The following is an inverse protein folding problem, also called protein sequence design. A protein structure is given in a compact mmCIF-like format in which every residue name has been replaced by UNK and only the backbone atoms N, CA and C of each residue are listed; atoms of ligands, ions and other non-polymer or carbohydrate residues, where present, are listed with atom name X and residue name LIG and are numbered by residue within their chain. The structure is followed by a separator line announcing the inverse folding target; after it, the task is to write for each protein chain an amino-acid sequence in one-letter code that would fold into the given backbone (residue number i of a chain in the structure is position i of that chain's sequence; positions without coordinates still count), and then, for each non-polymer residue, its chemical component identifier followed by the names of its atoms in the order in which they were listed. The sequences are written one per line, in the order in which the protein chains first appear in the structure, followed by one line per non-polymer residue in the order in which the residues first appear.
data_IF_425463298422
#
_entry.id   IF_425463298422
#
_cell.length_a   1.000
_cell.length_b   1.000
_cell.length_c   1.000
_cell.angle_alpha   90.00
_cell.angle_beta   90.00
_cell.angle_gamma   90.00
#
_symmetry.space_group_name_H-M   'P 1'
#
loop_
_entity.id
_entity.type
_entity.pdbx_description
1 polymer ?
#
# COMPACT_ATOMS: atom_id res chain seq x y z
N UNK A 1 28.87 15.37 -3.57
CA UNK A 1 27.24 15.12 -4.78
C UNK A 1 26.62 14.12 -3.41
N UNK A 2 24.77 14.77 -3.19
CA UNK A 2 24.41 14.61 -2.30
C UNK A 2 24.04 12.41 -2.93
N UNK A 3 23.74 11.79 -1.92
CA UNK A 3 23.49 10.56 -2.05
C UNK A 3 21.90 10.32 -2.18
N UNK A 4 21.46 10.96 -2.44
CA UNK A 4 19.67 10.88 -2.91
C UNK A 4 19.69 9.98 -4.13
N UNK A 5 18.80 9.34 -4.50
CA UNK A 5 18.36 8.67 -5.47
C UNK A 5 19.69 7.82 -6.34
N UNK A 6 20.50 7.31 -5.86
CA UNK A 6 21.47 7.08 -6.33
C UNK A 6 21.03 5.50 -6.98
N UNK A 7 20.10 5.07 -6.24
CA UNK A 7 20.04 3.42 -6.97
C UNK A 7 18.95 4.52 -8.20
N UNK A 8 17.97 5.33 -8.11
CA UNK A 8 17.08 4.79 -9.25
C UNK A 8 18.04 6.23 -10.22
N UNK A 9 19.03 6.50 -10.01
CA UNK A 9 20.01 7.24 -10.84
C UNK A 9 21.27 6.20 -11.49
N UNK A 10 21.41 5.32 -10.86
CA UNK A 10 22.04 4.17 -11.55
C UNK A 10 21.38 2.71 -12.24
N UNK A 11 20.66 2.44 -11.27
CA UNK A 11 19.70 1.45 -11.66
C UNK A 11 18.36 1.24 -12.92
N UNK A 12 18.08 2.72 -12.23
CA UNK A 12 16.77 3.36 -13.51
C UNK A 12 15.70 2.72 -12.58
N UNK A 13 14.36 3.41 -13.44
CA UNK A 13 13.03 2.19 -13.32
C UNK A 13 13.05 1.16 -13.37
N UNK A 14 12.57 0.39 -11.97
CA UNK A 14 12.51 -1.02 -11.58
C UNK A 14 10.83 -1.16 -11.94
N UNK A 15 10.46 -1.95 -12.75
CA UNK A 15 9.24 -2.67 -12.98
C UNK A 15 9.13 -3.96 -13.05
N UNK A 16 8.41 -4.89 -11.56
CA UNK A 16 8.36 -6.31 -11.50
C UNK A 16 6.45 -6.35 -11.12
N UNK A 17 6.14 -7.64 -12.20
CA UNK A 17 4.69 -7.32 -12.16
C UNK A 17 4.31 -9.10 -12.34
N UNK A 18 3.46 -9.29 -11.45
CA UNK A 18 3.22 -11.33 -10.90
C UNK A 18 2.02 -11.10 -11.78
N UNK A 19 1.78 -12.13 -12.96
CA UNK A 19 0.34 -11.92 -13.75
C UNK A 19 0.77 -13.74 -14.10
N UNK A 20 -1.11 -13.89 -14.08
CA UNK A 20 -1.37 -15.08 -14.43
C UNK A 20 -0.94 -15.69 -15.79
N UNK A 21 -0.66 -16.57 -16.28
CA UNK A 21 -0.84 -17.02 -17.72
C UNK A 21 -2.20 -17.69 -18.04
N UNK A 22 -2.53 -17.19 -19.38
CA UNK A 22 -4.01 -17.67 -19.98
C UNK A 22 -3.48 -18.49 -20.94
N UNK A 23 -2.83 -17.92 -21.92
CA UNK A 23 -2.93 -19.17 -22.92
C UNK A 23 -1.47 -19.21 -23.60
N UNK A 24 -0.94 -19.70 -24.22
CA UNK A 24 0.52 -19.78 -24.87
C UNK A 24 0.00 -20.38 -26.21
N UNK A 25 0.40 -19.90 -27.15
CA UNK A 25 0.48 -19.77 -28.70
C UNK A 25 1.76 -19.67 -29.20
N UNK A 26 2.48 -20.11 -29.83
CA UNK A 26 3.95 -20.22 -30.10
C UNK A 26 4.63 -18.99 -29.55
N UNK A 27 5.18 -18.12 -29.50
CA UNK A 27 6.09 -16.83 -29.46
C UNK A 27 4.42 -15.93 -28.50
N UNK A 28 3.86 -15.98 -28.30
CA UNK A 28 2.64 -15.32 -28.45
C UNK A 28 2.17 -15.95 -26.85
N UNK A 29 1.99 -14.88 -25.83
CA UNK A 29 1.53 -15.15 -24.59
C UNK A 29 0.25 -14.50 -23.98
N UNK A 30 -0.28 -14.87 -23.70
CA UNK A 30 -1.97 -14.02 -22.79
C UNK A 30 -1.74 -14.53 -21.71
N UNK A 31 -2.41 -13.25 -21.10
CA UNK A 31 -2.57 -12.73 -19.19
C UNK A 31 -3.67 -12.72 -19.16
N UNK A 32 -4.37 -13.33 -18.02
CA UNK A 32 -5.58 -13.25 -17.63
C UNK A 32 -6.08 -11.51 -17.20
N UNK A 33 -5.28 -10.86 -16.49
CA UNK A 33 -5.12 -9.75 -16.09
C UNK A 33 -4.17 -8.88 -17.09
N UNK A 34 -4.85 -7.24 -17.10
CA UNK A 34 -4.33 -6.55 -17.77
C UNK A 34 -3.12 -6.09 -16.81
N UNK A 35 -1.82 -5.89 -18.08
CA UNK A 35 -0.88 -4.89 -17.34
C UNK A 35 -1.19 -3.66 -16.39
N UNK A 36 -0.38 -3.37 -15.90
CA UNK A 36 -0.28 -2.48 -14.92
C UNK A 36 0.41 -0.95 -15.38
N UNK A 37 1.34 -1.74 -16.02
CA UNK A 37 2.80 -0.74 -16.69
C UNK A 37 2.48 -0.88 -18.16
N UNK A 38 2.98 -0.44 -18.82
CA UNK A 38 2.45 -0.53 -20.39
C UNK A 38 3.79 -0.86 -20.38
N UNK A 39 4.34 -1.66 -22.10
CA UNK A 39 5.56 -2.99 -22.05
C UNK A 39 6.04 -2.07 -23.35
N UNK A 40 7.17 -0.95 -23.35
CA UNK A 40 7.81 -0.84 -24.82
C UNK A 40 9.04 -1.83 -25.01
N UNK A 41 9.06 -2.15 -26.57
CA UNK A 41 9.89 -3.11 -26.62
C UNK A 41 11.01 -2.45 -27.03
N UNK A 42 11.80 -0.86 -26.99
CA UNK A 42 12.89 -0.91 -26.87
C UNK A 42 13.61 -0.77 -25.80
N UNK A 43 12.76 -1.69 -24.48
CA UNK A 43 13.55 -2.10 -22.90
C UNK A 43 13.40 -3.25 -23.24
N UNK A 44 15.06 -3.96 -22.12
CA UNK A 44 14.85 -5.57 -22.23
C UNK A 44 14.04 -6.13 -21.50
N UNK A 45 12.79 -5.91 -21.33
CA UNK A 45 12.06 -6.76 -20.77
C UNK A 45 12.28 -8.56 -20.75
N UNK A 46 11.96 -9.04 -19.58
CA UNK A 46 12.19 -10.58 -19.75
C UNK A 46 11.24 -11.15 -18.66
N UNK A 47 11.06 -12.01 -19.05
CA UNK A 47 10.05 -13.01 -18.37
C UNK A 47 10.46 -14.44 -17.92
N UNK A 48 9.84 -14.53 -16.35
CA UNK A 48 10.68 -15.28 -15.72
C UNK A 48 9.24 -16.27 -15.23
N UNK A 49 9.70 -17.51 -14.73
CA UNK A 49 8.55 -18.55 -14.07
C UNK A 49 9.11 -18.05 -12.56
N UNK A 50 7.73 -17.43 -12.12
CA UNK A 50 8.08 -16.87 -10.25
C UNK A 50 7.30 -18.13 -9.68
N UNK A 51 8.21 -18.36 -9.09
CA UNK A 51 8.25 -19.83 -7.65
C UNK A 51 7.27 -19.32 -6.98
N UNK A 52 6.47 -19.92 -6.07
CA UNK A 52 5.67 -19.29 -5.60
C UNK A 52 4.59 -20.38 -5.15
N UNK A 53 3.69 -20.67 -3.78
CA UNK A 53 2.89 -21.40 -3.24
C UNK A 53 1.38 -20.39 -3.69
N UNK A 54 0.77 -21.58 -3.71
CA UNK A 54 -1.07 -21.09 -4.25
C UNK A 54 -1.79 -21.53 -2.95
N UNK A 55 -2.47 -20.87 -2.77
CA UNK A 55 -4.08 -20.60 -1.81
C UNK A 55 -3.78 -20.81 -0.30
N UNK A 56 -2.69 -20.44 0.15
CA UNK A 56 -2.13 -20.12 1.65
C UNK A 56 -3.31 -19.66 2.51
N UNK A 57 -3.79 -19.38 3.61
CA UNK A 57 -4.82 -18.78 4.52
C UNK A 57 -4.25 -18.47 5.83
N UNK A 58 -4.81 -17.50 6.34
CA UNK A 58 -4.36 -17.03 7.73
C UNK A 58 -5.47 -16.46 7.95
N UNK A 59 -6.32 -17.14 9.13
CA UNK A 59 -7.87 -16.88 9.65
C UNK A 59 -8.27 -16.88 11.21
N UNK A 60 -8.73 -15.93 11.41
CA UNK A 60 -9.32 -15.76 12.76
C UNK A 60 -8.45 -16.33 14.12
N UNK A 61 -7.51 -15.67 14.10
CA UNK A 61 -6.08 -15.66 15.20
C UNK A 61 -6.06 -14.21 15.76
N UNK A 62 -5.70 -14.32 17.01
CA UNK A 62 -5.07 -13.38 16.97
C UNK A 62 -3.57 -13.69 17.58
N UNK A 63 -3.09 -12.68 16.92
CA UNK A 63 -1.43 -12.79 17.11
C UNK A 63 -0.82 -12.33 18.64
N UNK A 64 -0.28 -12.34 18.99
CA UNK A 64 0.03 -11.45 20.67
C UNK A 64 1.47 -11.31 20.57
N UNK A 65 2.33 -10.09 20.26
CA UNK A 65 3.33 -9.80 20.82
C UNK A 65 3.63 -9.60 22.31
N UNK A 66 5.05 -8.70 22.45
CA UNK A 66 4.98 -8.83 24.04
C UNK A 66 5.86 -7.36 23.94
N UNK A 67 5.45 -6.13 23.38
CA UNK A 67 6.24 -5.19 23.24
C UNK A 67 5.29 -4.02 24.01
N UNK A 68 5.70 -3.71 24.58
CA UNK A 68 4.80 -2.66 25.94
C UNK A 68 5.97 -1.54 26.07
N UNK A 69 7.04 -1.24 25.25
CA UNK A 69 7.99 -0.28 25.64
C UNK A 69 7.22 1.22 25.06
N UNK A 70 7.68 2.13 24.99
CA UNK A 70 7.48 3.88 24.37
C UNK A 70 8.30 3.12 23.08
N UNK A 71 7.72 3.08 21.89
CA UNK A 71 8.24 2.77 20.28
C UNK A 71 9.42 3.86 20.18
N UNK A 72 10.44 3.63 19.77
CA UNK A 72 11.26 4.50 19.59
C UNK A 72 12.01 4.58 18.03
N UNK A 73 11.40 4.96 16.73
CA UNK A 73 12.35 4.41 15.46
C UNK A 73 13.84 4.76 14.85
N UNK A 74 13.95 3.29 14.99
CA UNK A 74 15.37 2.80 14.22
C UNK A 74 16.41 3.07 15.60
N UNK A 75 15.47 2.03 16.64
CA UNK A 75 16.01 2.47 18.45
C UNK A 75 17.53 1.43 18.14
N UNK A 76 18.90 1.32 18.46
CA UNK A 76 19.73 0.67 18.20
C UNK A 76 19.97 -0.56 18.42
N UNK A 77 19.32 -0.99 19.45
CA UNK A 77 19.21 -2.42 19.74
C UNK A 77 18.65 -3.43 18.70
N UNK A 78 17.62 -2.96 18.10
CA UNK A 78 17.03 -3.20 16.79
C UNK A 78 15.55 -3.92 17.14
N UNK A 79 15.56 -4.23 18.69
CA UNK A 79 13.98 -5.18 18.93
C UNK A 79 12.94 -4.07 18.43
N UNK A 80 12.95 -3.07 18.30
CA UNK A 80 12.25 -2.02 17.83
C UNK A 80 12.00 -1.85 16.49
N UNK A 81 12.95 -2.64 15.42
CA UNK A 81 12.77 -2.27 14.02
C UNK A 81 11.99 -4.08 13.91
N UNK A 82 12.79 -4.90 14.25
CA UNK A 82 12.56 -6.60 14.37
C UNK A 82 12.25 -7.40 15.11
N UNK A 83 11.77 -6.93 16.26
CA UNK A 83 11.14 -7.83 17.30
C UNK A 83 9.86 -7.88 16.54
N UNK A 84 9.05 -8.86 17.79
CA UNK A 84 7.55 -9.13 17.63
C UNK A 84 7.10 -8.81 16.72
N UNK A 85 7.88 -9.40 15.33
CA UNK A 85 7.16 -9.64 13.84
C UNK A 85 6.25 -10.66 13.30
N UNK A 86 5.09 -10.64 13.27
CA UNK A 86 4.35 -11.61 13.18
C UNK A 86 4.00 -12.57 12.06
N UNK A 87 3.79 -12.31 10.53
CA UNK A 87 3.46 -12.63 9.79
C UNK A 87 4.31 -12.17 8.26
N UNK A 88 5.42 -12.95 7.87
CA UNK A 88 5.46 -12.97 6.89
C UNK A 88 5.17 -13.45 5.41
N UNK A 89 4.12 -12.82 4.75
CA UNK A 89 3.64 -13.75 3.58
C UNK A 89 4.38 -14.05 2.63
N UNK A 90 5.21 -14.35 1.96
CA UNK A 90 6.24 -14.84 1.22
C UNK A 90 5.87 -15.46 -0.21
N UNK A 91 5.89 -15.39 -1.34
CA UNK A 91 6.12 -15.80 -2.60
C UNK A 91 4.45 -16.74 -2.46
N UNK A 92 3.32 -15.99 -2.44
CA UNK A 92 1.64 -16.64 -2.28
C UNK A 92 0.79 -16.14 -3.63
N UNK A 93 0.72 -16.71 -4.28
CA UNK A 93 -0.80 -16.41 -5.09
C UNK A 93 -2.05 -16.58 -4.71
N UNK A 94 -2.91 -15.97 -4.71
CA UNK A 94 -4.25 -16.55 -4.39
C UNK A 94 -4.53 -17.09 -2.95
N UNK A 95 -3.74 -16.23 -2.06
CA UNK A 95 -3.77 -16.29 -0.81
C UNK A 95 -4.41 -15.22 -0.16
N UNK A 96 -4.50 -15.32 1.38
CA UNK A 96 -5.51 -14.36 2.11
C UNK A 96 -5.17 -14.24 3.77
N UNK A 97 -5.13 -13.39 4.26
CA UNK A 97 -5.19 -13.09 5.77
C UNK A 97 -6.80 -12.87 6.26
N UNK A 98 -7.34 -13.61 7.00
CA UNK A 98 -8.61 -12.65 7.49
C UNK A 98 -9.24 -12.60 8.88
N UNK A 99 -9.44 -11.70 9.08
CA UNK A 99 -10.01 -11.57 10.56
C UNK A 99 -8.86 -11.94 11.73
N UNK A 100 -7.89 -11.48 12.05
CA UNK A 100 -6.95 -11.79 12.65
C UNK A 100 -6.33 -10.29 12.77
N UNK A 101 -6.05 -10.51 14.73
CA UNK A 101 -5.43 -9.52 15.54
C UNK A 101 -4.06 -9.38 16.04
N UNK A 102 -3.83 -8.46 15.56
CA UNK A 102 -2.36 -8.10 16.11
C UNK A 102 -2.28 -7.28 17.25
N UNK A 103 -1.79 -7.99 18.41
CA UNK A 103 -1.63 -6.64 19.58
C UNK A 103 -0.77 -7.29 20.19
N UNK A 104 -0.09 -5.86 20.60
CA UNK A 104 1.57 -5.82 21.05
C UNK A 104 2.84 -6.07 20.05
N UNK A 105 2.37 -5.90 19.01
CA UNK A 105 3.52 -6.39 17.95
C UNK A 105 4.04 -4.89 17.18
N UNK A 106 5.27 -5.54 16.86
CA UNK A 106 6.42 -4.44 16.19
C UNK A 106 5.80 -4.20 14.59
N UNK A 107 5.38 -5.21 14.14
CA UNK A 107 5.35 -5.38 12.86
C UNK A 107 4.05 -6.75 12.32
N UNK A 108 2.89 -6.21 12.04
CA UNK A 108 1.80 -7.00 12.11
C UNK A 108 2.14 -8.23 10.90
N UNK A 109 2.07 -7.53 9.88
CA UNK A 109 2.13 -8.48 8.44
C UNK A 109 2.66 -7.59 7.35
N UNK A 110 3.33 -8.65 6.69
CA UNK A 110 4.00 -8.08 5.45
C UNK A 110 3.63 -9.44 4.54
N UNK A 111 2.94 -8.77 3.11
CA UNK A 111 2.59 -9.68 2.06
C UNK A 111 3.72 -9.21 0.65
N UNK A 112 5.03 -10.23 1.10
CA UNK A 112 5.86 -10.25 -0.01
C UNK A 112 5.91 -11.13 -1.42
N UNK A 113 6.39 -10.35 -1.92
CA UNK A 113 6.97 -10.50 -3.44
C UNK A 113 5.82 -11.89 -3.52
N UNK A 114 4.51 -11.01 -3.64
CA UNK A 114 3.38 -12.27 -3.80
C UNK A 114 2.43 -11.61 -5.02
N UNK A 115 1.15 -12.33 -5.09
CA UNK A 115 0.21 -11.83 -6.62
C UNK A 115 -0.96 -12.05 -6.38
N UNK A 116 -1.96 -11.26 -6.35
CA UNK A 116 -3.64 -11.45 -5.77
C UNK A 116 -3.68 -11.82 -4.46
N UNK A 117 -3.02 -11.56 -3.34
CA UNK A 117 -3.09 -11.77 -1.92
C UNK A 117 -4.54 -10.89 -1.91
N UNK A 118 -5.15 -11.49 -0.41
CA UNK A 118 -6.15 -10.46 0.18
C UNK A 118 -6.10 -10.44 1.72
N UNK A 119 -5.55 -9.22 2.50
CA UNK A 119 -5.55 -9.08 3.79
C UNK A 119 -6.78 -8.17 3.79
N UNK A 120 -7.95 -8.62 5.03
CA UNK A 120 -8.98 -8.38 5.34
C UNK A 120 -9.89 -8.53 6.39
N UNK A 121 -9.98 -7.54 7.00
CA UNK A 121 -10.86 -7.24 8.72
C UNK A 121 -9.88 -7.64 9.48
N UNK A 122 -8.80 -7.09 9.91
CA UNK A 122 -7.72 -6.86 10.62
C UNK A 122 -7.41 -5.76 11.28
N UNK A 123 -7.19 -6.13 12.97
CA UNK A 123 -6.76 -5.02 13.55
C UNK A 123 -5.54 -5.23 13.98
N UNK A 124 -4.80 -3.47 14.81
CA UNK A 124 -3.56 -3.87 15.49
C UNK A 124 -3.98 -2.94 16.46
N UNK A 125 -3.83 -3.08 17.47
CA UNK A 125 -4.10 -2.95 18.60
C UNK A 125 -3.29 -2.84 19.74
N UNK A 126 -3.05 -2.42 20.84
CA UNK A 126 -1.95 -2.07 22.07
C UNK A 126 -1.20 -1.26 21.76
N UNK A 127 -0.03 -1.50 21.81
CA UNK A 127 1.06 -0.45 21.90
C UNK A 127 1.60 -0.57 20.24
N UNK A 128 2.01 1.16 20.19
CA UNK A 128 2.61 1.50 18.91
C UNK A 128 4.04 0.85 18.72
N UNK A 129 4.23 0.45 17.55
CA UNK A 129 5.48 -0.31 16.98
C UNK A 129 5.89 0.37 15.44
N UNK A 130 6.69 -0.57 14.62
CA UNK A 130 6.86 0.24 13.75
C UNK A 130 6.32 -0.23 12.09
N UNK A 131 5.48 -0.86 12.10
CA UNK A 131 4.81 -1.53 11.00
C UNK A 131 3.59 -2.13 11.19
N UNK A 132 1.93 -1.54 10.85
CA UNK A 132 1.32 -2.21 9.86
C UNK A 132 1.30 -3.14 9.38
N UNK A 133 0.33 -3.01 8.37
CA UNK A 133 0.25 -3.89 7.27
C UNK A 133 0.42 -3.93 5.89
N UNK A 134 1.52 -4.49 5.14
CA UNK A 134 1.86 -3.65 3.67
C UNK A 134 2.24 -4.56 2.82
N UNK A 135 1.83 -4.49 1.70
CA UNK A 135 2.44 -4.80 0.45
C UNK A 135 3.65 -4.39 0.01
N UNK A 136 4.54 -5.49 -0.67
CA UNK A 136 6.05 -5.31 -0.40
C UNK A 136 6.51 -5.67 -1.68
N UNK A 137 6.62 -5.45 -2.52
CA UNK A 137 7.26 -6.05 -3.55
C UNK A 137 6.12 -6.40 -4.28
N UNK A 138 4.77 -6.59 -4.02
CA UNK A 138 3.84 -7.41 -4.46
C UNK A 138 2.79 -7.36 -5.86
N UNK A 139 1.94 -8.05 -6.23
CA UNK A 139 1.19 -7.56 -7.50
C UNK A 139 -0.44 -7.69 -7.21
N UNK A 140 -1.11 -6.74 -7.31
CA UNK A 140 -2.34 -6.79 -7.40
C UNK A 140 -2.71 -7.64 -5.79
N UNK A 141 -2.54 -6.83 -4.79
CA UNK A 141 -2.99 -6.69 -3.19
C UNK A 141 -4.13 -6.03 -2.93
N UNK A 142 -4.85 -6.52 -2.07
CA UNK A 142 -6.19 -6.21 -1.85
C UNK A 142 -5.85 -6.30 -0.14
N UNK A 143 -5.97 -4.38 0.63
CA UNK A 143 -5.63 -4.35 1.64
C UNK A 143 -7.17 -3.46 2.22
N UNK A 144 -7.97 -4.47 2.84
CA UNK A 144 -9.27 -3.99 3.30
C UNK A 144 -10.15 -3.83 4.51
N UNK A 145 -10.51 -3.18 5.49
CA UNK A 145 -11.07 -3.16 6.45
C UNK A 145 -10.01 -3.39 7.60
N UNK A 146 -8.52 -2.70 7.59
CA UNK A 146 -7.73 -3.10 8.12
C UNK A 146 -8.09 -1.73 9.08
N UNK A 147 -8.26 -1.87 11.14
CA UNK A 147 -7.61 -0.30 11.54
C UNK A 147 -6.58 -0.75 12.30
N UNK A 148 -5.80 -0.13 12.02
CA UNK A 148 -4.70 0.74 13.09
C UNK A 148 -4.83 1.23 13.82
N UNK A 149 -5.19 0.64 15.27
CA UNK A 149 -5.75 1.87 16.45
C UNK A 149 -4.26 1.71 16.98
N UNK A 150 -3.14 0.87 16.93
CA UNK A 150 -1.92 1.13 17.76
C UNK A 150 -1.21 2.46 17.18
N UNK A 151 -2.13 2.68 16.27
CA UNK A 151 -1.04 3.60 15.52
C UNK A 151 0.36 3.70 15.04
N UNK A 152 0.62 2.34 14.23
CA UNK A 152 2.16 2.13 13.78
C UNK A 152 3.02 3.24 13.18
N UNK A 153 4.03 3.23 13.17
CA UNK A 153 5.01 4.24 12.77
C UNK A 153 4.60 4.14 11.11
N UNK A 154 4.78 3.28 10.34
CA UNK A 154 4.69 2.46 9.05
C UNK A 154 3.01 2.37 8.96
N UNK A 155 2.42 2.83 8.64
CA UNK A 155 0.62 2.51 8.45
C UNK A 155 0.27 1.52 7.42
N UNK A 156 -0.74 1.35 7.19
CA UNK A 156 -1.19 0.39 6.15
C UNK A 156 -1.21 0.69 5.04
N UNK A 157 -0.44 0.06 4.27
CA UNK A 157 0.09 0.91 3.29
C UNK A 157 1.03 -0.35 1.94
N UNK A 158 2.02 0.53 1.25
CA UNK A 158 2.83 -0.30 -0.08
C UNK A 158 4.07 0.30 0.67
N UNK A 159 5.54 -1.00 -0.38
CA UNK A 159 6.59 -0.48 -0.50
C UNK A 159 7.62 -1.16 -1.57
N UNK A 160 8.42 -1.21 -1.48
CA UNK A 160 9.05 -1.83 -3.07
C UNK A 160 8.65 -1.50 -4.19
N UNK A 161 8.85 -2.23 -4.77
CA UNK A 161 8.09 -2.23 -6.68
C UNK A 161 6.43 -2.84 -6.63
N UNK A 162 5.64 -2.56 -5.62
CA UNK A 162 4.78 -3.09 -5.44
C UNK A 162 3.34 -2.27 -6.40
N UNK A 163 2.42 -2.72 -7.00
CA UNK A 163 1.93 -2.49 -8.04
C UNK A 163 0.75 -3.18 -8.11
N UNK A 164 -0.15 -2.42 -8.48
CA UNK A 164 -1.68 -2.62 -8.68
C UNK A 164 -2.36 -2.88 -6.95
N UNK A 165 -1.97 -2.02 -6.27
CA UNK A 165 -2.28 -2.33 -4.90
C UNK A 165 -3.64 -1.33 -4.32
N UNK A 166 -4.70 -1.97 -3.85
CA UNK A 166 -5.90 -1.76 -3.50
C UNK A 166 -6.17 -1.14 -2.14
N UNK A 167 -6.04 -0.33 -1.13
CA UNK A 167 -6.43 -0.10 0.22
C UNK A 167 -7.45 0.94 0.06
N UNK A 168 -8.41 -0.05 0.89
CA UNK A 168 -9.72 0.31 0.86
C UNK A 168 -10.77 0.35 2.26
N UNK A 169 -11.49 0.81 2.62
CA UNK A 169 -11.72 1.48 4.12
C UNK A 169 -11.08 0.91 5.16
N UNK A 170 -9.70 1.34 5.02
CA UNK A 170 -8.33 1.33 6.11
C UNK A 170 -8.91 2.63 7.37
N UNK A 171 -8.34 2.33 8.39
CA UNK A 171 -8.05 3.64 9.28
C UNK A 171 -6.88 3.46 10.10
N UNK A 172 -5.92 4.25 9.64
CA UNK A 172 -4.72 4.91 10.31
C UNK A 172 -4.24 5.61 11.87
N UNK A 173 -3.98 5.59 12.41
CA UNK A 173 -3.67 7.34 13.33
C UNK A 173 -4.07 8.03 12.90
N UNK A 174 -4.46 9.34 13.70
CA UNK A 174 -4.56 10.88 13.27
C UNK A 174 -2.93 11.24 13.51
N UNK A 175 -2.24 10.65 14.01
CA UNK A 175 -1.09 11.08 14.51
C UNK A 175 0.24 10.56 13.08
N UNK A 176 -0.70 10.05 12.41
CA UNK A 176 0.36 9.07 11.20
C UNK A 176 0.45 9.70 9.84
N UNK A 177 0.39 9.12 8.32
CA UNK A 177 -0.20 9.42 7.20
C UNK A 177 -0.13 8.08 6.30
N UNK A 178 -0.80 8.20 5.34
CA UNK A 178 -0.70 6.38 4.60
C UNK A 178 0.56 6.29 4.02
N UNK A 179 0.79 5.04 4.26
CA UNK A 179 1.96 4.52 3.98
C UNK A 179 2.93 4.17 2.57
N UNK A 180 3.61 4.52 2.05
CA UNK A 180 4.38 4.68 0.84
C UNK A 180 5.87 4.67 0.91
N UNK A 181 6.34 3.53 1.36
CA UNK A 181 7.88 3.32 1.46
C UNK A 181 8.16 3.38 0.46
N UNK A 182 9.78 3.89 0.20
CA UNK A 182 10.35 3.72 -0.89
C UNK A 182 9.99 2.85 -1.61
N UNK A 183 11.29 2.53 -2.93
CA UNK A 183 12.04 1.90 -3.49
C UNK A 183 10.68 1.62 -4.82
N UNK A 184 10.25 2.69 -5.30
CA UNK A 184 9.23 2.85 -6.38
C UNK A 184 8.20 2.08 -6.53
N UNK A 185 6.97 1.74 -5.60
CA UNK A 185 6.07 1.42 -5.56
C UNK A 185 4.87 2.44 -6.69
N UNK A 186 3.85 2.04 -7.56
CA UNK A 186 3.06 2.38 -8.28
C UNK A 186 1.68 1.70 -8.24
N UNK A 187 0.81 2.94 -8.81
CA UNK A 187 -0.67 2.12 -9.37
C UNK A 187 -1.23 1.74 -8.01
N UNK A 188 -1.73 2.34 -6.89
CA UNK A 188 -2.05 2.32 -5.44
C UNK A 188 -3.36 3.06 -5.59
N UNK A 189 -4.50 2.62 -5.45
CA UNK A 189 -5.75 3.10 -5.05
C UNK A 189 -5.64 2.86 -3.87
N UNK A 190 -5.70 4.40 -2.94
CA UNK A 190 -6.16 4.33 -1.56
C UNK A 190 -7.55 4.62 -1.05
N UNK A 191 -8.69 3.76 -0.92
CA UNK A 191 -10.43 4.13 -2.01
C UNK A 191 -10.80 4.21 -0.02
N UNK A 192 -11.97 5.18 0.32
CA UNK A 192 -12.27 5.33 1.63
C UNK A 192 -11.52 4.97 2.81
N UNK A 193 -10.37 5.50 2.69
CA UNK A 193 -9.70 5.04 3.83
C UNK A 193 -9.72 6.44 4.65
N UNK A 194 -9.58 6.06 6.27
CA UNK A 194 -9.45 7.61 7.03
C UNK A 194 -8.51 7.58 7.88
N UNK A 195 -7.64 8.70 8.48
CA UNK A 195 -6.54 8.89 9.24
C UNK A 195 -6.17 10.03 9.15
N UNK A 196 -4.39 10.65 9.64
CA UNK A 196 -3.97 11.46 9.81
C UNK A 196 -3.26 11.46 8.06
N UNK A 197 -2.96 12.69 8.06
CA UNK A 197 -2.07 13.29 6.80
C UNK A 197 -0.50 14.00 7.20
N UNK A 198 0.03 13.73 8.20
CA UNK A 198 1.49 14.00 8.80
C UNK A 198 2.60 13.97 7.58
N UNK A 199 2.79 14.72 7.43
CA UNK A 199 4.43 15.06 6.34
C UNK A 199 5.37 14.31 6.70
N UNK A 200 6.31 13.93 6.21
CA UNK A 200 7.67 13.04 6.22
C UNK A 200 7.70 12.21 7.07
N UNK A 201 6.35 11.13 6.77
CA UNK A 201 6.04 9.82 7.24
C UNK A 201 6.30 8.90 6.43
N UNK A 202 6.12 8.79 5.49
CA UNK A 202 6.15 8.05 4.19
C UNK A 202 7.28 6.63 4.24
N UNK A 203 8.33 7.21 5.16
CA UNK A 203 9.21 6.07 5.18
C UNK A 203 9.92 5.99 3.93
N UNK A 204 11.33 5.02 4.50
CA UNK A 204 12.54 4.80 3.59
C UNK A 204 13.52 5.85 3.48
N UNK A 205 14.57 4.73 2.80
CA UNK A 205 15.68 5.16 2.72
C UNK A 205 15.76 6.60 1.57
N UNK A 206 16.43 7.60 1.74
CA UNK A 206 16.39 8.51 0.18
C UNK A 206 17.31 8.04 -1.00
N UNK A 207 17.83 7.25 -0.68
CA UNK A 207 18.59 6.41 -1.99
C UNK A 207 17.57 5.81 -2.69
N UNK A 208 16.79 5.23 -2.17
CA UNK A 208 15.87 4.86 -2.71
C UNK A 208 14.78 5.15 -3.62
N UNK A 209 14.41 6.57 -2.96
CA UNK A 209 13.54 7.25 -3.52
C UNK A 209 13.28 7.02 -5.31
N UNK A 210 11.94 7.32 -5.59
CA UNK A 210 10.61 8.67 -4.90
C UNK A 210 9.76 7.39 -3.94
N UNK A 211 9.03 7.91 -3.02
CA UNK A 211 7.76 7.26 -2.24
C UNK A 211 6.79 6.46 -2.79
N UNK A 212 6.43 7.13 -4.05
CA UNK A 212 5.04 6.49 -5.11
C UNK A 212 6.11 7.32 -6.69
N UNK A 213 5.70 6.23 -7.42
CA UNK A 213 5.64 6.89 -8.98
C UNK A 213 4.11 6.57 -9.27
N UNK A 214 4.18 6.91 -10.81
CA UNK A 214 2.69 7.65 -11.12
C UNK A 214 1.53 6.51 -10.63
N UNK A 215 0.26 7.23 -10.83
CA UNK A 215 -0.98 6.12 -10.52
C UNK A 215 -1.27 6.05 -9.07
N UNK A 216 -0.54 6.86 -8.40
CA UNK A 216 -1.53 7.05 -6.74
C UNK A 216 -2.77 7.86 -6.71
N UNK A 217 -3.12 6.99 -6.25
CA UNK A 217 -5.08 7.66 -6.40
C UNK A 217 -5.49 8.15 -4.77
N UNK A 218 -6.06 8.90 -4.49
CA UNK A 218 -6.88 9.31 -3.23
C UNK A 218 -8.12 9.02 -3.56
N UNK A 219 -8.83 8.47 -2.93
CA UNK A 219 -10.11 8.55 -3.47
C UNK A 219 -11.36 8.40 -1.94
N UNK A 220 -11.59 9.76 -1.80
CA UNK A 220 -13.35 9.99 -0.70
C UNK A 220 -11.75 9.62 0.75
N UNK A 221 -10.91 9.83 0.78
CA UNK A 221 -9.90 10.14 2.13
C UNK A 221 -10.30 10.80 3.03
N UNK A 222 -10.83 10.66 4.09
CA UNK A 222 -10.97 11.24 5.02
C UNK A 222 -10.15 12.00 6.46
N UNK A 223 -9.32 12.93 6.14
CA UNK A 223 -7.99 13.48 7.20
C UNK A 223 -9.24 13.28 8.80
N UNK A 224 -8.21 13.05 9.48
CA UNK A 224 -8.90 12.84 11.15
C UNK A 224 -7.98 13.57 12.46
N UNK A 225 -6.74 13.42 11.26
CA UNK A 225 -5.44 14.81 11.96
C UNK A 225 -5.98 16.10 12.41
N UNK A 226 -5.18 17.26 12.61
CA UNK A 226 -4.96 18.21 12.53
C UNK A 226 -4.02 18.72 11.58
N UNK A 227 -4.54 19.24 10.54
CA UNK A 227 -3.71 19.82 9.32
C UNK A 227 -2.62 20.61 9.68
N UNK A 228 -1.15 20.58 9.02
CA UNK A 228 -0.53 21.30 9.04
C UNK A 228 -0.68 22.24 7.90
N UNK A 229 -1.29 22.51 7.06
CA UNK A 229 -1.30 23.16 6.02
C UNK A 229 -1.09 22.73 4.18
N UNK A 230 -0.53 23.02 3.78
CA UNK A 230 -0.04 22.21 2.35
C UNK A 230 1.00 21.28 2.57
N UNK A 231 0.21 20.29 2.11
CA UNK A 231 1.42 18.86 2.27
C UNK A 231 1.74 18.91 1.04
N UNK A 232 3.34 19.07 0.99
CA UNK A 232 3.93 18.84 -0.15
C UNK A 232 4.56 17.53 -0.72
N UNK A 233 3.81 17.11 -1.66
CA UNK A 233 4.15 15.69 -2.58
C UNK A 233 5.17 15.79 -2.84
N UNK A 234 6.28 16.71 -3.12
CA UNK A 234 7.65 16.81 -3.71
C UNK A 234 8.35 17.14 -2.89
N UNK A 235 8.63 16.70 -1.45
CA UNK A 235 9.90 17.07 -0.88
C UNK A 235 10.15 15.66 0.30
N UNK A 236 11.86 16.18 0.45
CA UNK A 236 12.43 14.63 1.58
C UNK A 236 11.60 13.74 2.01
N UNK A 237 11.11 12.41 1.70
CA UNK A 237 10.24 11.60 2.58
C UNK A 237 9.01 11.50 2.10
N UNK A 238 8.75 12.42 1.37
CA UNK A 238 7.48 12.39 0.74
C UNK A 238 7.21 12.79 -0.88
N UNK A 239 7.95 12.13 -1.60
CA UNK A 239 8.25 11.93 -2.88
C UNK A 239 7.35 11.18 -3.47
N UNK A 240 6.01 11.60 -4.06
CA UNK A 240 4.93 11.42 -4.57
C UNK A 240 4.84 11.68 -6.70
N UNK A 241 4.49 11.65 -6.98
CA UNK A 241 4.64 11.59 -8.59
C UNK A 241 3.42 11.95 -9.01
N UNK A 242 2.77 12.90 -8.98
CA UNK A 242 1.57 13.84 -8.92
C UNK A 242 0.47 13.00 -9.17
N UNK A 243 0.06 12.20 -7.79
CA UNK A 243 -1.29 11.59 -7.35
C UNK A 243 -2.95 12.59 -7.54
N UNK A 244 -3.61 11.61 -8.13
CA UNK A 244 -4.79 11.85 -8.22
C UNK A 244 -5.29 12.02 -7.12
N UNK A 245 -6.31 13.04 -6.37
CA UNK A 245 -6.95 13.31 -5.28
C UNK A 245 -7.97 13.46 -5.87
N UNK A 246 -9.31 12.59 -5.36
CA UNK A 246 -10.46 12.81 -5.40
C UNK A 246 -11.65 13.20 -4.49
N UNK A 247 -12.27 14.20 -3.83
CA UNK A 247 -13.25 13.72 -2.93
C UNK A 247 -12.78 13.66 -1.21
N UNK A 248 -11.58 14.47 -0.81
CA UNK A 248 -10.71 14.54 -0.09
C UNK A 248 -11.52 15.79 1.06
N UNK A 249 -11.74 14.77 2.43
CA UNK A 249 -12.57 15.42 3.47
C UNK A 249 -11.22 15.92 4.34
N UNK A 250 -10.77 17.05 4.45
CA UNK A 250 -9.94 17.45 5.51
C UNK A 250 -9.74 19.02 4.78
N UNK A 251 -8.96 19.46 5.94
CA UNK A 251 -8.39 20.44 5.80
C UNK A 251 -6.98 20.90 5.13
N UNK A 252 -5.76 19.94 5.14
CA UNK A 252 -4.87 19.51 4.41
C UNK A 252 -4.88 20.41 2.61
N UNK A 253 -4.35 21.04 2.24
CA UNK A 253 -4.32 21.45 1.01
C UNK A 253 -3.34 20.56 0.03
N UNK A 254 -2.95 20.61 -1.03
CA UNK A 254 -2.32 20.10 -2.38
C UNK A 254 -1.95 21.48 -3.44
N UNK A 255 -0.47 21.43 -3.51
CA UNK A 255 -0.05 22.21 -4.77
C UNK A 255 -0.49 21.61 -6.06
N UNK A 256 -1.61 22.79 -6.96
CA UNK A 256 -2.12 22.24 -8.21
C UNK A 256 -0.70 21.69 -9.26
N UNK A 257 0.15 21.83 -9.04
CA UNK A 257 1.59 21.57 -9.68
C UNK A 257 2.17 20.30 -9.56
N UNK A 258 1.78 19.54 -8.28
CA UNK A 258 2.57 18.69 -7.66
C UNK A 258 1.13 17.15 -7.77
N UNK A 259 -0.22 17.44 -8.17
CA UNK A 259 -1.13 16.79 -8.39
C UNK A 259 -1.03 16.44 -9.90
N UNK A 260 -2.14 15.54 -10.40
CA UNK A 260 -2.33 15.12 -11.90
C UNK A 260 -3.80 16.24 -11.86
N UNK A 261 -4.24 15.95 -10.41
CA UNK A 261 -5.46 16.55 -10.47
C UNK A 261 -6.02 16.30 -8.49
N UNK A 262 -7.15 17.55 -8.60
CA UNK A 262 -7.37 17.37 -7.18
C UNK A 262 -8.96 18.20 -7.42
N UNK A 263 -9.90 16.94 -7.03
CA UNK A 263 -11.34 17.01 -7.67
C UNK A 263 -12.13 17.06 -6.19
N UNK A 264 -13.04 18.02 -6.68
CA UNK A 264 -14.14 18.02 -5.24
C UNK A 264 -13.50 17.83 -3.52
N UNK A 265 -12.37 18.97 -3.59
CA UNK A 265 -12.13 19.19 -2.45
C UNK A 265 -13.20 19.70 -1.18
N UNK A 266 -13.18 19.13 0.01
CA UNK A 266 -14.30 19.30 1.11
C UNK A 266 -15.47 18.47 0.67
N UNK A 267 -15.83 17.64 -0.41
CA UNK A 267 -17.00 16.74 -0.99
C UNK A 267 -16.97 15.38 -1.52
N UNK A 268 -17.41 14.67 -0.81
CA UNK A 268 -16.79 13.06 -1.22
C UNK A 268 -17.74 13.24 -2.49
N UNK A 269 -16.73 12.53 -3.65
CA UNK A 269 -17.24 12.04 -5.09
C UNK A 269 -17.86 10.95 -5.21
N UNK A 270 -18.91 10.65 -6.15
CA UNK A 270 -19.30 9.73 -6.18
C UNK A 270 -19.11 8.48 -7.68
N UNK A 271 -18.74 7.35 -7.82
CA UNK A 271 -19.15 6.32 -6.65
C UNK A 271 -18.45 6.58 -5.28
N UNK A 272 -19.13 6.37 -4.06
CA UNK A 272 -18.16 6.30 -2.75
C UNK A 272 -17.34 5.31 -2.78
N UNK A 273 -17.02 4.18 -3.47
CA UNK A 273 -15.61 3.00 -3.85
C UNK A 273 -15.73 3.68 -4.74
N UNK A 274 -14.43 3.67 -5.49
CA UNK A 274 -13.95 3.43 -6.93
C UNK A 274 -13.87 2.18 -7.25
N UNK A 275 -12.92 0.97 -6.30
CA UNK A 275 -13.14 -0.20 -6.34
C UNK A 275 -14.20 -0.61 -6.62
N UNK A 276 -15.05 -1.00 -5.50
CA UNK A 276 -16.43 -1.47 -6.31
C UNK A 276 -16.87 -1.27 -7.11
N UNK A 277 -17.27 0.50 -7.92
CA UNK A 277 -16.96 0.50 -8.58
C UNK A 277 -16.76 -0.38 -10.04
N UNK A 278 -15.47 -0.41 -9.90
CA UNK A 278 -15.02 -1.08 -10.64
C UNK A 278 -15.23 -2.46 -10.93
N UNK A 279 -15.30 -3.04 -9.96
CA UNK A 279 -15.58 -4.02 -9.43
C UNK A 279 -17.33 -4.72 -10.29
N UNK A 280 -18.10 -3.83 -9.74
CA UNK A 280 -19.44 -3.86 -10.60
C UNK A 280 -19.12 -3.54 -12.19
N UNK A 281 -18.46 -2.74 -12.55
CA UNK A 281 -18.30 -2.58 -14.08
C UNK A 281 -17.73 -4.01 -14.87
N UNK A 282 -16.59 -4.34 -14.11
CA UNK A 282 -15.70 -5.38 -14.90
C UNK A 282 -16.51 -7.08 -14.46
N UNK A 283 -17.60 -7.16 -13.51
CA UNK A 283 -18.11 -8.69 -13.25
C UNK A 283 -19.36 -8.37 -13.49
N UNK A 284 -20.24 -7.05 -13.76
CA UNK A 284 -21.63 -7.12 -13.79
C UNK A 284 -21.79 -7.12 -12.14
N UNK A 285 -21.56 -7.53 -11.06
CA UNK A 285 -21.40 -7.46 -9.99
C UNK A 285 -21.40 -7.08 -9.17
N UNK A 286 -21.14 -7.02 -7.54
CA UNK A 286 -20.66 -6.20 -6.32
C UNK A 286 -20.64 -7.88 -5.60
N UNK A 287 -19.40 -8.54 -5.18
CA UNK A 287 -19.12 -9.92 -4.50
C UNK A 287 -20.00 -9.11 -3.23
N UNK A 288 -20.89 -10.29 -2.86
CA UNK A 288 -21.33 -10.31 -1.87
C UNK A 288 -20.64 -10.46 -0.32
N UNK A 289 -19.51 -10.69 0.28
CA UNK A 289 -18.55 -10.86 0.96
C UNK A 289 -17.91 -9.11 0.99
N UNK A 290 -18.10 -8.42 0.01
CA UNK A 290 -17.79 -6.79 0.01
C UNK A 290 -18.33 -5.87 0.30
N UNK A 291 -19.59 -6.25 0.06
CA UNK A 291 -20.75 -5.24 0.88
C UNK A 291 -21.15 -5.66 2.12
N UNK A 292 -20.68 -6.97 2.45
CA UNK A 292 -20.43 -7.74 4.25
C UNK A 292 -19.40 -7.20 5.02
N UNK A 293 -18.85 -6.67 4.71
CA UNK A 293 -17.27 -5.91 5.56
C UNK A 293 -18.07 -4.63 5.71
N UNK A 294 -18.49 -4.58 7.03
CA UNK A 294 -18.95 -3.43 7.82
C UNK A 294 -17.72 -3.08 8.90
#
# INVERSE_FOLDING_TARGET
MTSEWKTFINDGVQVNEYLTIERIEGNTLRFKEPLMHSVDASWGWTLHRFQHHVGCGIEDIAFRGNFHEPYIHHEPSGIHDSGYKMIAFHRQANGWIRRCRFIDVIEAASVMLSANVSVIDCSIEGQKGHAAIRSEASSHVLLANINDMAGQEHSTGVSKTSIGTVIMNCTTAATSTFESHSTQPRATLIDKCSGGFLPNHAGGDVTFGPNHLADLVLWNYTETGTSVGEFNLWTRNNRFLKPIIAGFQGATTFNPDQVTVDLSHGTMVEPLSLYQAQLQTRLRKVPSWLTNLK
#
